data_IF_488371135343
#
_entry.id   IF_488371135343
#
_cell.length_a   1.000
_cell.length_b   1.000
_cell.length_c   1.000
_cell.angle_alpha   90.00
_cell.angle_beta   90.00
_cell.angle_gamma   90.00
#
_symmetry.space_group_name_H-M   'P 1'
#
loop_
_entity.id
_entity.type
_entity.pdbx_description
1 polymer ?
#
# COMPACT_ATOMS: atom_id res chain seq x y z
N UNK A 1 -10.87 -9.09 -6.53
CA UNK A 1 -9.60 -9.76 -4.97
C UNK A 1 -9.51 -7.97 -5.13
N UNK A 2 -9.63 -7.97 -3.69
CA UNK A 2 -8.63 -6.57 -3.22
C UNK A 2 -6.97 -6.68 -2.80
N UNK A 3 -5.59 -6.25 -3.35
CA UNK A 3 -4.68 -6.80 -2.98
C UNK A 3 -4.25 -5.03 -2.53
N UNK A 4 -3.37 -5.21 -0.94
CA UNK A 4 -2.80 -3.92 -0.27
C UNK A 4 -1.70 -4.08 -0.06
N UNK A 5 -0.94 -3.21 -0.81
CA UNK A 5 1.05 -3.02 -0.59
C UNK A 5 1.32 -2.01 0.44
N UNK A 6 2.67 -2.82 0.85
CA UNK A 6 2.98 -2.05 1.44
C UNK A 6 4.73 -1.50 0.53
N UNK A 7 5.18 -0.36 1.18
CA UNK A 7 6.20 -0.14 0.23
C UNK A 7 7.45 -0.85 0.15
N UNK A 8 7.94 -1.68 1.07
CA UNK A 8 8.90 -3.16 0.47
C UNK A 8 8.30 -3.82 -0.71
N UNK A 9 7.58 -4.81 -0.34
CA UNK A 9 7.02 -5.38 -1.64
C UNK A 9 7.18 -4.65 -3.27
N UNK A 10 6.40 -3.20 -3.27
CA UNK A 10 6.35 -2.68 -4.09
C UNK A 10 7.95 -1.74 -5.02
N UNK A 11 8.58 -1.96 -4.27
CA UNK A 11 9.64 -1.39 -4.75
C UNK A 11 10.36 -2.73 -5.06
N UNK A 12 10.23 -3.65 -4.06
CA UNK A 12 10.88 -4.96 -4.56
C UNK A 12 10.42 -5.35 -5.58
N UNK A 13 9.29 -5.66 -6.09
CA UNK A 13 8.59 -6.41 -7.99
C UNK A 13 9.09 -5.16 -8.60
N UNK A 14 9.47 -3.64 -8.28
CA UNK A 14 9.57 -2.95 -9.45
C UNK A 14 11.20 -3.12 -9.76
N UNK A 15 11.87 -3.21 -8.99
CA UNK A 15 13.62 -3.28 -9.07
C UNK A 15 13.42 -4.45 -10.41
N UNK A 16 12.81 -5.40 -10.14
CA UNK A 16 12.86 -7.09 -10.74
C UNK A 16 11.93 -6.72 -12.18
N UNK A 17 11.55 -5.40 -12.14
CA UNK A 17 10.83 -5.40 -13.49
C UNK A 17 9.19 -6.49 -13.97
N UNK A 18 8.77 -6.76 -12.48
CA UNK A 18 7.55 -7.23 -12.30
C UNK A 18 6.05 -7.03 -12.07
N UNK A 19 6.40 -5.41 -11.74
CA UNK A 19 5.12 -5.13 -11.14
C UNK A 19 4.35 -4.62 -12.32
N UNK A 20 4.29 -4.38 -13.21
CA UNK A 20 3.58 -4.16 -14.27
C UNK A 20 2.72 -5.69 -14.36
N UNK A 21 3.61 -6.42 -14.39
CA UNK A 21 3.04 -7.69 -14.91
C UNK A 21 2.43 -8.51 -13.38
N UNK A 22 2.14 -8.17 -12.69
CA UNK A 22 1.19 -8.32 -11.34
C UNK A 22 0.35 -7.41 -11.53
N UNK A 23 0.18 -6.36 -12.14
CA UNK A 23 -1.01 -5.40 -12.06
C UNK A 23 -1.83 -5.75 -13.43
N UNK A 24 -1.46 -6.34 -14.21
CA UNK A 24 -2.29 -7.14 -15.26
C UNK A 24 -3.58 -8.02 -14.93
N UNK A 25 -3.60 -8.79 -13.57
CA UNK A 25 -4.39 -9.05 -13.08
C UNK A 25 -5.95 -8.58 -12.62
N UNK A 26 -6.43 -9.53 -12.76
CA UNK A 26 -8.53 -9.00 -12.53
C UNK A 26 -8.44 -8.56 -10.73
N UNK A 27 -7.50 -7.87 -10.49
CA UNK A 27 -7.44 -7.15 -8.64
C UNK A 27 -7.89 -5.93 -8.94
N UNK A 28 -8.05 -5.23 -7.80
CA UNK A 28 -7.65 -3.91 -7.24
C UNK A 28 -6.70 -4.01 -6.52
N UNK A 29 -5.56 -2.95 -6.60
CA UNK A 29 -4.36 -3.27 -6.38
C UNK A 29 -4.69 -1.84 -5.29
N UNK A 30 -4.09 -1.86 -4.48
CA UNK A 30 -4.46 -0.45 -3.62
C UNK A 30 -3.40 -0.71 -2.62
N UNK A 31 -2.84 0.47 -2.16
CA UNK A 31 -1.39 1.44 -1.04
C UNK A 31 -2.44 2.40 -0.16
N UNK A 32 -1.90 2.02 1.16
CA UNK A 32 -1.79 3.38 1.93
C UNK A 32 -1.94 4.64 1.16
N UNK A 33 -2.03 5.97 1.89
CA UNK A 33 -0.87 7.01 1.79
C UNK A 33 0.04 7.32 2.75
N UNK A 34 0.12 6.77 3.52
CA UNK A 34 1.75 6.60 4.27
C UNK A 34 2.65 5.78 3.49
N UNK A 35 2.42 4.74 2.71
CA UNK A 35 3.47 4.44 2.15
C UNK A 35 3.55 4.61 0.45
N UNK A 36 2.42 5.64 0.01
CA UNK A 36 2.89 6.75 -0.69
C UNK A 36 3.66 7.50 -0.50
N UNK A 37 4.06 8.27 0.49
CA UNK A 37 4.53 8.87 1.14
C UNK A 37 6.20 8.66 1.69
N UNK A 38 6.32 6.97 2.22
CA UNK A 38 7.58 6.51 2.06
C UNK A 38 8.23 5.99 0.94
N UNK A 39 7.40 5.86 0.04
CA UNK A 39 8.20 5.54 -1.89
C UNK A 39 8.69 7.06 -1.98
N UNK A 40 7.53 7.77 -1.75
CA UNK A 40 8.40 9.33 -2.57
C UNK A 40 9.45 9.54 -2.09
N UNK A 41 9.51 9.62 -0.78
CA UNK A 41 10.95 9.86 0.25
C UNK A 41 12.42 9.35 -0.52
N UNK A 42 12.05 7.70 -0.89
CA UNK A 42 13.41 7.47 -1.47
C UNK A 42 13.97 8.11 -3.04
N UNK A 43 13.31 8.24 -3.61
CA UNK A 43 13.65 9.49 -4.75
C UNK A 43 14.79 8.47 -5.59
N UNK A 44 14.37 7.35 -5.79
CA UNK A 44 14.97 6.26 -6.69
C UNK A 44 14.33 5.93 -7.64
N UNK A 45 14.48 5.18 -8.61
CA UNK A 45 14.28 4.66 -9.93
C UNK A 45 12.99 4.08 -9.85
N UNK A 46 13.12 3.06 -8.64
CA UNK A 46 11.66 2.27 -7.96
C UNK A 46 10.56 3.32 -8.07
N UNK A 47 10.74 4.24 -7.09
CA UNK A 47 9.84 5.14 -6.82
C UNK A 47 9.58 6.11 -7.52
N UNK A 48 10.02 6.59 -9.20
CA UNK A 48 9.29 6.86 -9.74
C UNK A 48 8.57 6.17 -10.84
N UNK A 49 9.15 5.41 -11.15
CA UNK A 49 8.62 4.17 -11.59
C UNK A 49 6.78 3.87 -10.55
N UNK A 50 6.63 3.65 -9.84
CA UNK A 50 5.71 3.50 -8.57
C UNK A 50 4.56 4.55 -8.78
N UNK A 51 5.33 6.14 -8.83
CA UNK A 51 4.45 6.99 -8.94
C UNK A 51 3.93 7.73 -10.01
N UNK A 52 4.31 6.58 -11.43
CA UNK A 52 3.88 6.69 -12.72
C UNK A 52 2.13 5.57 -12.22
N UNK A 53 3.08 4.80 -12.05
CA UNK A 53 1.17 3.63 -12.02
C UNK A 53 0.21 4.04 -11.28
N UNK A 54 0.56 4.73 -10.12
CA UNK A 54 -0.30 5.81 -9.37
C UNK A 54 -1.13 6.71 -9.82
N UNK A 55 -0.23 7.57 -10.19
CA UNK A 55 -0.41 8.68 -11.78
C UNK A 55 -1.63 7.86 -12.81
N UNK A 56 -1.48 6.84 -13.00
CA UNK A 56 -2.11 5.97 -14.41
C UNK A 56 -3.14 5.46 -13.57
N UNK A 57 -3.83 5.08 -11.91
CA UNK A 57 -4.65 4.89 -11.47
C UNK A 57 -4.62 3.35 -11.26
N UNK A 58 -3.72 2.82 -11.80
CA UNK A 58 -2.99 1.18 -11.74
C UNK A 58 -2.94 0.73 -10.08
N UNK A 59 -2.34 1.36 -9.42
CA UNK A 59 -2.22 1.51 -8.07
C UNK A 59 -3.01 2.56 -7.44
N UNK A 60 -4.03 2.33 -6.62
CA UNK A 60 -5.13 3.03 -5.97
C UNK A 60 -4.37 3.39 -4.45
N UNK A 61 -4.72 4.95 -4.63
CA UNK A 61 -4.24 5.21 -3.38
C UNK A 61 -5.28 5.50 -2.39
N UNK A 62 -5.20 5.00 -1.02
CA UNK A 62 -6.20 5.05 0.39
C UNK A 62 -6.18 5.88 1.11
N UNK A 63 -6.78 6.57 1.78
CA UNK A 63 -6.42 7.29 3.01
C UNK A 63 -6.93 6.27 4.17
N UNK A 64 -6.33 5.92 5.02
CA UNK A 64 -7.02 4.96 6.59
C UNK A 64 -6.94 5.82 7.41
N UNK A 65 -8.14 5.71 7.97
CA UNK A 65 -8.42 6.72 9.12
C UNK A 65 -7.71 5.70 10.46
N UNK A 66 -7.13 6.07 11.18
CA UNK A 66 -6.33 5.80 12.41
C UNK A 66 -7.35 5.57 13.84
N UNK A 67 -8.43 6.26 12.95
CA UNK A 67 -9.25 6.41 14.72
C UNK A 67 -10.20 5.09 14.64
N UNK A 68 -10.05 4.26 13.27
CA UNK A 68 -10.84 3.33 13.07
C UNK A 68 -9.85 1.85 13.99
N UNK A 69 -9.06 2.35 13.93
CA UNK A 69 -8.08 1.22 14.24
C UNK A 69 -7.91 1.56 16.13
N UNK A 70 -7.89 2.54 16.34
CA UNK A 70 -7.77 3.04 18.02
C UNK A 70 -9.36 2.51 18.45
N UNK A 71 -10.23 2.50 17.52
CA UNK A 71 -11.42 2.15 18.48
C UNK A 71 -11.26 0.20 18.37
N UNK A 72 -10.75 -0.38 17.43
CA UNK A 72 -10.56 -1.63 17.21
C UNK A 72 -9.80 -2.12 17.78
N UNK A 73 -8.65 -0.93 18.61
CA UNK A 73 -7.99 -1.86 19.63
C UNK A 73 -8.52 -1.74 20.95
N UNK A 74 -9.38 -0.99 21.22
CA UNK A 74 -9.91 -0.54 22.47
C UNK A 74 -10.88 -1.49 22.72
N UNK A 75 -11.64 -2.27 21.57
CA UNK A 75 -12.84 -3.30 21.58
C UNK A 75 -11.71 -4.24 22.01
N UNK A 76 -10.83 -5.03 21.13
CA UNK A 76 -10.40 -6.28 20.99
C UNK A 76 -9.60 -5.89 22.73
N UNK A 77 -8.80 -5.08 23.46
CA UNK A 77 -8.57 -4.89 24.82
C UNK A 77 -10.12 -5.10 25.66
N UNK A 78 -10.78 -4.46 25.62
CA UNK A 78 -12.98 -4.61 26.24
C UNK A 78 -12.90 -6.41 26.09
N UNK A 79 -12.35 -6.43 25.04
CA UNK A 79 -12.74 -8.26 24.89
C UNK A 79 -11.77 -9.26 25.51
N UNK A 80 -10.37 -8.49 25.85
CA UNK A 80 -9.51 -9.51 26.50
C UNK A 80 -9.20 -10.61 25.05
N UNK A 81 -8.83 -10.59 24.48
CA UNK A 81 -7.97 -10.57 22.95
C UNK A 81 -6.89 -10.19 23.12
N UNK A 82 -6.40 -9.35 23.19
CA UNK A 82 -4.95 -8.33 23.41
C UNK A 82 -4.80 -7.65 25.15
N UNK A 83 -3.62 -7.74 25.53
CA UNK A 83 -2.67 -7.56 26.54
C UNK A 83 -3.03 -6.00 26.52
#
# INVERSE_FOLDING_TARGET
MKIVFNSSPLIFLSRLNFLDLFLTNEAQFLLPESVKEEISAKQDQSSGHINTLIAENKLLVQKVQLVSLANSWEILKKMQLIN
#
